data_IF_898592549614
#
_entry.id   IF_898592549614
#
_cell.length_a   1.000
_cell.length_b   1.000
_cell.length_c   1.000
_cell.angle_alpha   90.00
_cell.angle_beta   90.00
_cell.angle_gamma   90.00
#
_symmetry.space_group_name_H-M   'P 1'
#
loop_
_entity.id
_entity.type
_entity.pdbx_description
1 polymer ?
#
# COMPACT_ATOMS: atom_id res chain seq x y z
N UNK A 1 -23.06 38.75 41.30
CA UNK A 1 -24.45 38.01 42.45
C UNK A 1 -26.09 38.37 41.58
N UNK A 2 -26.42 37.22 41.76
CA UNK A 2 -28.04 36.87 40.87
C UNK A 2 -27.11 36.31 39.34
N UNK A 3 -27.22 35.33 39.03
CA UNK A 3 -28.36 34.23 39.16
C UNK A 3 -29.36 33.84 38.16
N UNK A 4 -30.08 33.23 37.32
CA UNK A 4 -29.99 32.06 37.36
C UNK A 4 -30.39 31.21 35.82
N UNK A 5 -29.73 30.39 35.81
CA UNK A 5 -30.14 29.15 35.08
C UNK A 5 -30.62 28.97 33.23
N UNK A 6 -30.44 27.83 33.12
CA UNK A 6 -30.37 27.13 31.53
C UNK A 6 -31.37 27.35 30.95
N UNK A 7 -31.77 27.61 29.99
CA UNK A 7 -32.49 26.40 28.63
C UNK A 7 -31.52 26.51 27.43
N UNK A 8 -30.65 24.90 27.27
CA UNK A 8 -30.64 25.08 25.84
C UNK A 8 -32.03 24.33 25.18
N UNK A 9 -32.77 25.14 24.74
CA UNK A 9 -33.87 25.42 23.38
C UNK A 9 -33.07 24.76 22.32
N UNK A 10 -32.74 23.18 22.19
CA UNK A 10 -32.67 22.65 20.70
C UNK A 10 -34.12 22.85 19.78
N UNK A 11 -34.04 24.08 18.81
CA UNK A 11 -34.53 24.43 18.21
C UNK A 11 -33.88 23.95 16.87
N UNK A 12 -34.94 22.55 16.57
CA UNK A 12 -35.71 22.23 15.39
C UNK A 12 -36.08 23.48 14.53
N UNK A 13 -35.06 23.96 13.39
CA UNK A 13 -35.51 24.29 12.42
C UNK A 13 -35.97 23.55 11.03
N UNK A 14 -36.61 23.44 10.73
CA UNK A 14 -37.20 23.14 9.38
C UNK A 14 -36.78 24.12 8.45
N UNK A 15 -35.75 24.02 8.23
CA UNK A 15 -35.50 24.91 6.92
C UNK A 15 -36.17 24.31 5.08
N UNK A 16 -37.12 25.19 4.74
CA UNK A 16 -37.78 24.98 3.45
C UNK A 16 -37.23 24.88 2.32
N UNK A 17 -36.50 23.53 1.88
CA UNK A 17 -35.72 23.49 0.34
C UNK A 17 -36.93 24.42 -0.37
N UNK A 18 -36.46 25.64 -0.76
CA UNK A 18 -36.98 26.06 -2.04
C UNK A 18 -36.57 25.48 -3.30
N UNK A 19 -37.20 25.00 -4.12
CA UNK A 19 -36.43 24.07 -5.55
C UNK A 19 -35.83 24.83 -6.15
N UNK A 20 -34.47 25.20 -6.27
CA UNK A 20 -33.75 25.63 -7.45
C UNK A 20 -34.24 24.76 -8.66
N UNK A 21 -34.95 25.19 -9.90
CA UNK A 21 -34.65 24.97 -11.10
C UNK A 21 -33.02 24.72 -11.34
N UNK A 22 -33.47 23.16 -11.92
CA UNK A 22 -32.18 22.48 -12.52
C UNK A 22 -30.85 23.10 -13.08
N UNK A 23 -30.06 23.14 -11.99
CA UNK A 23 -28.36 23.03 -12.06
C UNK A 23 -28.64 22.37 -13.11
N UNK A 24 -28.04 22.43 -14.56
CA UNK A 24 -28.04 21.66 -15.72
C UNK A 24 -26.35 20.37 -14.87
N UNK A 25 -26.94 19.39 -14.79
CA UNK A 25 -25.40 18.91 -14.40
C UNK A 25 -24.35 18.91 -15.79
N UNK A 26 -23.97 19.87 -15.05
CA UNK A 26 -22.35 19.35 -16.25
C UNK A 26 -21.79 17.49 -16.31
N UNK A 27 -22.58 16.87 -17.32
CA UNK A 27 -21.66 15.60 -17.25
C UNK A 27 -20.39 15.81 -16.69
N UNK A 28 -20.45 15.10 -15.56
CA UNK A 28 -18.38 14.40 -14.88
C UNK A 28 -17.73 14.20 -16.38
N UNK A 29 -17.15 14.51 -16.54
CA UNK A 29 -16.07 14.35 -18.01
C UNK A 29 -15.61 12.83 -17.47
N UNK A 30 -15.71 11.55 -18.61
CA UNK A 30 -15.03 10.21 -18.23
C UNK A 30 -14.00 10.48 -17.57
N UNK A 31 -13.66 9.82 -16.76
CA UNK A 31 -12.55 9.70 -16.44
C UNK A 31 -11.27 9.13 -17.16
N UNK A 32 -10.34 10.17 -17.53
CA UNK A 32 -9.30 9.55 -18.96
C UNK A 32 -8.84 8.67 -17.87
N UNK A 33 -8.92 7.52 -18.57
CA UNK A 33 -7.88 6.45 -18.21
C UNK A 33 -6.68 6.79 -19.32
N UNK A 34 -5.34 5.90 -18.85
CA UNK A 34 -4.73 6.36 -19.35
C UNK A 34 -3.48 5.16 -19.78
N UNK A 35 -3.38 4.26 -21.31
CA UNK A 35 -2.53 3.07 -21.28
C UNK A 35 -0.91 3.99 -21.66
N UNK A 36 -0.12 3.35 -21.32
CA UNK A 36 1.04 4.08 -21.13
C UNK A 36 2.11 2.15 -21.51
N UNK A 37 3.29 2.63 -22.33
CA UNK A 37 4.36 1.43 -22.85
C UNK A 37 4.97 2.64 -23.07
N UNK A 38 6.02 2.15 -22.16
CA UNK A 38 7.49 2.42 -21.40
C UNK A 38 8.65 1.73 -22.59
N UNK A 39 9.34 1.82 -23.13
CA UNK A 39 10.80 1.70 -23.19
C UNK A 39 11.88 2.29 -22.51
N UNK A 40 12.55 1.70 -21.66
CA UNK A 40 13.69 2.69 -21.28
C UNK A 40 14.92 1.96 -21.83
N UNK A 41 16.35 2.69 -22.36
CA UNK A 41 17.76 2.24 -22.01
C UNK A 41 18.39 3.24 -21.31
N UNK A 42 19.29 3.00 -20.68
CA UNK A 42 20.30 3.37 -19.82
C UNK A 42 21.47 2.70 -19.21
N UNK A 43 22.61 3.19 -18.91
CA UNK A 43 24.04 2.93 -19.12
C UNK A 43 23.79 2.04 -17.66
N UNK A 44 22.87 2.27 -16.38
CA UNK A 44 23.05 1.57 -15.27
C UNK A 44 22.01 0.32 -15.35
N UNK A 45 22.38 -1.01 -14.62
CA UNK A 45 21.45 -1.75 -14.85
C UNK A 45 19.97 -1.60 -13.82
N UNK A 46 18.72 -2.13 -14.52
CA UNK A 46 19.00 -2.62 -16.02
C UNK A 46 19.28 -1.85 -17.15
N UNK A 47 19.70 -2.16 -18.30
CA UNK A 47 20.39 -1.76 -19.06
C UNK A 47 19.14 -1.29 -20.07
N UNK A 48 18.14 -2.03 -19.91
CA UNK A 48 16.93 -1.59 -21.18
C UNK A 48 15.68 -2.52 -20.29
N UNK A 49 14.38 -1.83 -19.90
CA UNK A 49 13.20 -2.37 -19.84
C UNK A 49 11.95 -1.93 -20.38
N UNK A 50 10.82 -2.58 -20.45
CA UNK A 50 9.78 -2.16 -21.02
C UNK A 50 8.59 -2.76 -20.38
N UNK A 51 8.02 -1.73 -19.96
CA UNK A 51 6.59 -1.75 -19.26
C UNK A 51 5.80 -1.41 -19.94
N UNK A 52 4.33 -2.10 -19.50
CA UNK A 52 2.54 -1.56 -20.04
C UNK A 52 1.91 -1.50 -19.13
N UNK A 53 1.64 -0.04 -18.63
CA UNK A 53 0.57 -0.07 -17.37
C UNK A 53 -0.70 0.89 -17.87
N UNK A 54 -2.05 0.65 -17.21
CA UNK A 54 -2.84 1.24 -16.97
C UNK A 54 -3.24 2.05 -15.81
N UNK A 55 -3.61 3.19 -15.53
CA UNK A 55 -3.18 4.13 -15.10
C UNK A 55 -2.25 3.80 -13.57
N UNK A 56 -0.97 4.16 -13.85
CA UNK A 56 -0.22 3.86 -13.67
C UNK A 56 0.35 2.14 -12.70
N UNK A 57 -0.43 1.43 -12.93
CA UNK A 57 -1.00 0.26 -12.69
C UNK A 57 -0.58 -0.89 -13.67
N UNK A 58 0.96 -1.45 -13.27
CA UNK A 58 1.77 -2.64 -14.64
C UNK A 58 0.70 -3.60 -15.12
N UNK A 59 0.55 -3.65 -16.14
CA UNK A 59 0.04 -4.58 -16.66
C UNK A 59 0.87 -5.75 -17.06
N UNK A 60 1.75 -5.63 -17.34
CA UNK A 60 2.85 -6.45 -18.24
C UNK A 60 4.17 -5.64 -18.28
N UNK A 61 5.65 -6.27 -17.80
CA UNK A 61 6.68 -6.44 -18.28
C UNK A 61 7.19 -7.34 -19.23
N UNK A 62 8.85 -7.07 -20.11
CA UNK A 62 8.78 -7.45 -21.02
C UNK A 62 10.27 -8.38 -20.36
N UNK A 63 10.42 -9.05 -20.58
CA UNK A 63 11.67 -10.33 -20.43
C UNK A 63 12.79 -10.59 -21.66
N UNK A 64 13.56 -9.27 -21.60
CA UNK A 64 14.56 -9.19 -22.74
C UNK A 64 15.27 -10.78 -23.13
N UNK A 65 15.93 -11.09 -22.40
CA UNK A 65 16.87 -12.60 -22.60
C UNK A 65 15.69 -13.58 -22.90
N UNK A 66 15.19 -13.33 -22.48
CA UNK A 66 13.23 -14.41 -22.92
C UNK A 66 12.62 -14.79 -23.77
N UNK A 67 12.74 -13.55 -24.63
CA UNK A 67 11.88 -12.50 -25.59
C UNK A 67 10.49 -12.40 -25.53
N UNK A 68 9.73 -12.84 -24.23
CA UNK A 68 8.77 -12.75 -23.77
C UNK A 68 8.08 -11.88 -23.03
N UNK A 69 6.58 -11.65 -22.81
CA UNK A 69 6.10 -11.25 -22.12
C UNK A 69 5.44 -11.13 -20.74
N UNK A 70 5.59 -10.99 -19.66
CA UNK A 70 5.42 -11.32 -18.44
C UNK A 70 4.14 -10.97 -18.12
N UNK A 71 2.85 -11.05 -17.34
CA UNK A 71 1.73 -10.57 -17.06
C UNK A 71 2.27 -10.48 -15.35
N UNK A 72 1.85 -9.36 -14.70
CA UNK A 72 2.13 -8.98 -13.76
C UNK A 72 0.99 -9.77 -12.38
N UNK A 73 0.33 -10.02 -13.40
CA UNK A 73 -0.48 -11.07 -12.73
C UNK A 73 -0.39 -12.65 -12.43
N UNK A 74 0.07 -13.93 -11.50
CA UNK A 74 0.05 -15.01 -12.03
C UNK A 74 -0.68 -15.94 -12.57
N UNK A 75 -2.20 -15.53 -12.89
CA UNK A 75 -2.91 -16.04 -13.04
C UNK A 75 -3.70 -15.20 -14.47
N UNK A 76 -2.97 -14.34 -15.30
CA UNK A 76 -3.46 -13.24 -15.79
C UNK A 76 -3.09 -13.49 -17.12
N UNK A 77 -3.62 -12.72 -18.01
CA UNK A 77 -3.94 -13.09 -19.20
C UNK A 77 -2.40 -13.14 -20.07
N UNK A 78 -2.15 -13.64 -21.18
CA UNK A 78 -1.08 -13.73 -22.08
C UNK A 78 -1.60 -12.47 -22.64
N UNK A 79 0.25 -11.69 -23.35
CA UNK A 79 0.03 -10.75 -23.99
C UNK A 79 -0.16 -10.73 -25.30
N UNK A 80 -1.73 -9.70 -25.66
CA UNK A 80 -2.31 -10.19 -26.98
C UNK A 80 -1.57 -10.64 -28.17
N UNK A 81 -2.00 -11.25 -28.48
CA UNK A 81 -1.34 -11.99 -30.22
C UNK A 81 -1.16 -10.86 -31.42
N UNK A 82 -0.46 -10.58 -31.78
CA UNK A 82 -0.34 -9.34 -33.09
C UNK A 82 -0.40 -7.81 -32.30
N UNK A 83 -0.35 -7.18 -31.04
CA UNK A 83 -0.35 -5.98 -30.68
C UNK A 83 1.04 -5.44 -30.96
N UNK A 84 1.89 -6.14 -30.80
CA UNK A 84 2.99 -5.90 -31.42
C UNK A 84 4.37 -7.53 -31.06
N UNK A 85 5.21 -7.42 -32.26
CA UNK A 85 6.18 -8.67 -32.48
C UNK A 85 7.08 -8.80 -31.60
N UNK A 86 8.19 -9.66 -31.00
CA UNK A 86 8.96 -9.51 -30.13
C UNK A 86 10.42 -8.58 -31.80
N UNK A 87 10.06 -9.24 -32.65
CA UNK A 87 11.50 -8.48 -33.56
C UNK A 87 10.68 -6.94 -33.91
N UNK A 88 9.59 -6.32 -33.77
CA UNK A 88 9.91 -4.86 -33.73
C UNK A 88 10.26 -4.38 -32.29
N UNK A 89 9.90 -4.82 -30.96
CA UNK A 89 10.66 -4.27 -29.79
C UNK A 89 12.10 -4.74 -29.83
N UNK A 90 12.69 -5.75 -30.52
CA UNK A 90 14.24 -5.95 -31.08
C UNK A 90 14.84 -4.11 -31.86
N UNK A 91 14.18 -3.66 -32.77
CA UNK A 91 14.45 -2.45 -33.43
C UNK A 91 14.56 -1.60 -32.54
N UNK A 92 13.25 -1.55 -31.32
CA UNK A 92 13.29 -0.08 -30.49
C UNK A 92 14.08 0.11 -29.55
N UNK A 93 14.54 -1.25 -29.65
CA UNK A 93 15.62 -1.36 -28.10
C UNK A 93 17.44 -0.85 -28.89
N UNK A 94 17.28 -1.51 -30.19
CA UNK A 94 18.49 -0.82 -30.99
C UNK A 94 18.43 0.63 -30.90
N UNK A 95 17.57 0.99 -31.12
CA UNK A 95 17.31 2.75 -31.59
C UNK A 95 17.38 3.66 -30.27
N UNK A 96 16.49 2.99 -29.54
CA UNK A 96 16.55 3.54 -28.00
C UNK A 96 18.26 3.87 -27.46
N UNK A 97 18.97 2.48 -27.77
CA UNK A 97 20.73 2.52 -27.33
C UNK A 97 21.52 3.69 -28.09
N UNK A 98 21.20 3.43 -29.45
CA UNK A 98 21.75 4.25 -30.50
C UNK A 98 21.54 6.18 -30.06
N UNK A 99 19.82 6.24 -29.70
CA UNK A 99 19.85 7.49 -29.94
C UNK A 99 20.23 7.95 -28.19
N UNK A 100 20.33 7.21 -27.19
CA UNK A 100 21.37 7.69 -25.89
C UNK A 100 22.31 8.15 -25.87
N UNK A 101 22.98 6.88 -26.61
CA UNK A 101 24.29 7.54 -26.87
C UNK A 101 24.79 8.67 -27.97
N UNK A 102 23.82 9.14 -29.02
CA UNK A 102 23.80 9.95 -29.55
C UNK A 102 23.83 11.23 -28.71
N UNK A 103 22.59 11.60 -27.65
CA UNK A 103 21.91 12.09 -26.71
C UNK A 103 23.12 12.74 -25.48
N UNK A 104 23.65 11.45 -25.11
CA UNK A 104 24.78 11.84 -24.90
C UNK A 104 25.95 12.50 -24.90
N UNK A 105 26.17 12.23 -26.20
CA UNK A 105 27.17 13.26 -26.85
C UNK A 105 27.12 14.70 -27.14
N UNK A 106 25.65 15.00 -27.58
CA UNK A 106 25.52 16.15 -27.67
C UNK A 106 25.09 16.86 -26.62
N UNK A 107 24.66 16.57 -25.42
CA UNK A 107 23.83 16.90 -24.25
C UNK A 107 25.05 17.97 -23.48
N UNK A 108 24.54 19.29 -23.47
CA UNK A 108 25.52 19.90 -22.57
C UNK A 108 24.47 20.03 -21.04
N UNK A 109 24.72 19.50 -20.47
CA UNK A 109 24.65 19.61 -18.87
C UNK A 109 24.38 18.75 -18.08
N UNK A 110 24.20 18.76 -16.88
CA UNK A 110 24.18 18.01 -16.16
C UNK A 110 23.26 16.62 -16.43
N UNK A 111 23.39 15.47 -16.12
CA UNK A 111 22.50 14.71 -16.29
C UNK A 111 20.93 15.11 -15.16
N UNK A 112 19.76 14.63 -15.21
CA UNK A 112 19.05 15.07 -14.44
C UNK A 112 19.16 14.21 -12.63
N UNK A 113 19.87 14.63 -12.69
CA UNK A 113 20.28 14.41 -11.19
C UNK A 113 19.03 13.61 -10.43
N UNK A 114 19.37 12.50 -10.29
CA UNK A 114 18.84 11.52 -9.52
C UNK A 114 17.89 11.84 -8.57
N UNK A 115 16.12 11.77 -8.76
CA UNK A 115 15.19 12.43 -7.47
C UNK A 115 15.38 10.79 -6.71
N UNK A 116 15.68 11.78 -5.37
CA UNK A 116 15.87 10.72 -4.30
C UNK A 116 14.63 9.97 -3.99
N UNK A 117 14.49 8.39 -3.97
CA UNK A 117 13.41 7.38 -4.03
C UNK A 117 13.12 7.59 -2.61
N UNK A 118 11.49 7.64 -2.58
CA UNK A 118 10.68 7.62 -1.54
C UNK A 118 10.21 6.45 -1.27
N UNK A 119 10.12 5.69 0.14
CA UNK A 119 10.14 4.37 0.37
C UNK A 119 9.05 4.44 1.92
N UNK A 120 7.95 3.65 1.32
CA UNK A 120 7.26 3.69 2.51
C UNK A 120 7.14 1.66 2.72
N UNK A 121 6.69 1.36 4.02
CA UNK A 121 6.87 -0.04 4.22
C UNK A 121 5.50 -0.19 4.96
N UNK A 122 4.74 -1.07 4.57
CA UNK A 122 3.38 -1.49 5.17
C UNK A 122 3.08 -2.78 4.57
N UNK A 123 2.18 -3.79 5.95
CA UNK A 123 1.80 -5.06 5.98
C UNK A 123 0.54 -5.47 4.59
N UNK A 124 0.76 -6.18 4.01
CA UNK A 124 -0.55 -7.25 2.87
C UNK A 124 -1.64 -7.19 3.25
N UNK A 125 -1.86 -7.66 4.61
CA UNK A 125 -2.67 -8.21 5.35
C UNK A 125 -3.04 -7.57 6.98
N UNK A 126 -3.92 -7.43 7.31
CA UNK A 126 -3.99 -6.38 8.85
C UNK A 126 -3.05 -7.38 9.37
N UNK A 127 -2.67 -6.91 10.65
CA UNK A 127 -1.51 -7.30 11.15
C UNK A 127 -2.07 -8.64 12.68
N UNK A 128 -1.41 -9.65 12.69
CA UNK A 128 -1.58 -10.51 13.57
C UNK A 128 -0.10 -11.53 14.44
N UNK A 129 -0.19 -10.92 15.05
CA UNK A 129 1.25 -11.56 15.76
C UNK A 129 1.64 -13.07 15.90
N UNK A 130 2.76 -13.25 14.94
CA UNK A 130 2.60 -14.93 15.34
C UNK A 130 1.81 -15.63 13.94
N UNK A 131 1.30 -14.77 12.99
CA UNK A 131 0.81 -15.62 12.11
C UNK A 131 1.87 -14.67 10.69
N UNK A 132 1.39 -16.00 9.91
CA UNK A 132 2.53 -15.32 8.11
C UNK A 132 1.83 -14.68 7.30
N UNK A 133 2.27 -12.88 6.93
CA UNK A 133 1.78 -12.11 6.60
C UNK A 133 3.43 -11.95 5.45
N UNK A 134 3.12 -10.31 4.73
CA UNK A 134 4.07 -9.88 3.50
C UNK A 134 4.02 -8.33 3.85
N UNK A 135 5.48 -8.26 4.46
CA UNK A 135 5.37 -6.89 4.32
C UNK A 135 5.83 -6.53 2.87
N UNK A 136 5.42 -5.25 2.11
CA UNK A 136 5.54 -4.49 1.23
C UNK A 136 6.37 -3.24 1.26
N UNK A 137 7.35 -3.11 0.91
CA UNK A 137 8.09 -1.99 0.45
C UNK A 137 7.86 -1.01 -0.74
N UNK A 138 6.84 0.13 -1.06
CA UNK A 138 6.42 0.90 -2.05
C UNK A 138 7.91 1.92 -2.14
N UNK A 139 8.32 1.82 -3.12
CA UNK A 139 9.86 2.70 -3.64
C UNK A 139 8.96 3.57 -4.82
N UNK A 140 8.80 4.84 -4.44
CA UNK A 140 8.59 5.87 -5.33
C UNK A 140 9.25 6.71 -5.84
N UNK A 141 9.08 7.60 -6.47
CA UNK A 141 10.09 8.93 -7.16
C UNK A 141 11.62 8.06 -7.50
N UNK A 142 11.81 7.24 -8.44
CA UNK A 142 12.98 6.21 -9.12
C UNK A 142 13.12 7.31 -10.30
N UNK A 143 14.30 7.98 -10.42
CA UNK A 143 14.83 8.04 -11.60
C UNK A 143 16.32 8.36 -11.49
N UNK A 144 17.43 7.53 -12.66
CA UNK A 144 16.84 6.60 -13.61
C UNK A 144 16.25 5.40 -12.65
N UNK A 145 15.80 4.29 -13.48
CA UNK A 145 15.35 3.14 -12.70
C UNK A 145 16.56 2.38 -12.66
N UNK A 146 17.44 2.68 -11.50
CA UNK A 146 18.32 2.05 -11.01
C UNK A 146 19.12 2.13 -9.25
N UNK A 147 17.80 1.25 -9.37
CA UNK A 147 18.16 0.85 -7.10
C UNK A 147 17.95 -0.33 -7.37
N UNK A 148 19.02 -0.43 -5.85
CA UNK A 148 18.63 -1.83 -5.28
C UNK A 148 18.28 -1.84 -3.76
N UNK A 149 17.02 -2.57 -4.22
CA UNK A 149 16.38 -2.86 -2.21
C UNK A 149 16.94 -3.80 -1.57
N UNK A 150 17.07 -3.68 -0.67
CA UNK A 150 17.15 -4.63 0.37
C UNK A 150 16.88 -4.70 1.93
N UNK A 151 16.52 -5.86 2.73
CA UNK A 151 15.71 -5.92 3.47
C UNK A 151 16.78 -6.45 5.02
N UNK A 152 16.13 -5.98 6.10
CA UNK A 152 16.63 -6.26 7.12
C UNK A 152 16.04 -6.97 8.28
N UNK A 153 15.88 -7.60 8.77
CA UNK A 153 15.10 -7.73 10.39
C UNK A 153 16.39 -7.34 11.61
N UNK A 154 16.07 -6.78 12.31
CA UNK A 154 16.15 -6.14 13.68
C UNK A 154 18.36 -5.82 13.66
N UNK A 155 18.32 -5.10 12.14
CA UNK A 155 19.98 -5.48 11.66
C UNK A 155 20.51 -6.03 10.68
N UNK A 156 20.05 -7.35 10.34
CA UNK A 156 20.22 -8.44 10.39
C UNK A 156 19.98 -8.75 8.70
N UNK A 157 20.34 -8.35 7.80
CA UNK A 157 20.33 -9.02 6.54
C UNK A 157 18.93 -10.00 6.03
N UNK A 158 18.19 -10.14 5.06
CA UNK A 158 17.23 -11.37 5.05
C UNK A 158 17.02 -10.95 3.68
N UNK A 159 17.37 -12.33 2.87
CA UNK A 159 17.00 -12.56 1.51
C UNK A 159 16.18 -13.39 1.60
N UNK A 160 15.79 -14.30 2.15
CA UNK A 160 14.57 -15.42 2.03
C UNK A 160 13.22 -15.44 2.55
N UNK A 161 12.38 -15.18 1.38
CA UNK A 161 10.86 -15.01 0.92
C UNK A 161 11.38 -13.73 0.62
N UNK A 162 12.13 -12.70 0.44
CA UNK A 162 12.32 -12.04 -0.99
C UNK A 162 12.03 -11.82 -1.86
N UNK A 163 10.99 -11.13 -2.60
CA UNK A 163 10.31 -10.76 -4.03
C UNK A 163 10.59 -9.62 -4.86
N UNK A 164 11.09 -9.03 -5.63
CA UNK A 164 11.12 -7.90 -6.23
C UNK A 164 10.04 -7.72 -7.42
N UNK A 165 9.55 -6.60 -7.58
CA UNK A 165 8.39 -6.70 -8.87
C UNK A 165 9.53 -5.73 -9.65
N UNK A 166 9.33 -5.90 -11.41
CA UNK A 166 9.79 -4.87 -11.98
C UNK A 166 9.42 -3.48 -11.90
N UNK A 167 10.01 -2.40 -13.00
CA UNK A 167 10.13 -0.93 -12.59
C UNK A 167 8.86 -1.09 -13.18
N UNK A 168 7.56 -0.26 -12.73
CA UNK A 168 6.05 0.19 -12.89
C UNK A 168 6.16 1.96 -13.77
N UNK A 169 6.31 2.19 -14.52
CA UNK A 169 6.59 4.07 -15.72
C UNK A 169 4.72 4.57 -15.18
N UNK A 170 5.22 5.70 -14.54
CA UNK A 170 4.27 6.60 -13.76
C UNK A 170 4.45 7.90 -14.74
N UNK A 171 3.38 8.32 -14.28
CA UNK A 171 2.91 9.89 -15.75
C UNK A 171 3.96 10.96 -15.33
N UNK A 172 4.96 10.97 -14.72
CA UNK A 172 5.82 12.10 -14.17
C UNK A 172 6.70 11.48 -15.33
N UNK A 173 7.08 10.54 -15.80
CA UNK A 173 8.77 10.12 -15.88
C UNK A 173 9.18 9.09 -15.21
N UNK A 174 8.78 9.08 -14.28
CA UNK A 174 9.26 8.62 -12.87
C UNK A 174 9.02 7.24 -12.79
N UNK A 175 9.45 6.39 -12.08
CA UNK A 175 9.26 5.03 -11.99
C UNK A 175 8.69 4.39 -10.40
N UNK A 176 7.96 3.73 -10.35
CA UNK A 176 7.56 3.03 -8.93
C UNK A 176 7.93 1.48 -8.73
N UNK A 177 8.56 0.96 -7.97
CA UNK A 177 9.24 -0.50 -7.71
C UNK A 177 8.59 -0.93 -6.29
N UNK A 178 8.18 -2.04 -6.81
CA UNK A 178 8.04 -2.91 -5.26
C UNK A 178 8.84 -4.19 -4.88
N UNK A 179 9.01 -4.19 -3.72
CA UNK A 179 9.65 -5.37 -2.90
C UNK A 179 8.35 -5.83 -1.96
N UNK A 180 8.38 -7.45 -1.94
CA UNK A 180 7.46 -8.16 -1.05
C UNK A 180 9.01 -8.86 0.09
N UNK A 181 8.57 -9.22 1.40
CA UNK A 181 9.11 -9.98 2.46
C UNK A 181 8.18 -10.97 3.08
N UNK A 182 8.42 -12.20 2.80
CA UNK A 182 7.38 -13.08 3.78
C UNK A 182 7.93 -13.08 5.47
N UNK A 183 6.82 -12.58 5.70
CA UNK A 183 6.70 -12.69 7.40
C UNK A 183 6.08 -13.57 8.20
N UNK A 184 6.36 -13.60 9.42
CA UNK A 184 5.61 -13.88 10.77
C UNK A 184 5.98 -12.56 11.53
N UNK A 185 5.11 -11.88 12.20
CA UNK A 185 5.81 -10.33 12.74
C UNK A 185 5.40 -10.88 14.45
N UNK A 186 6.53 -10.59 14.90
CA UNK A 186 5.88 -11.13 16.45
C UNK A 186 6.65 -9.48 17.30
N UNK A 187 5.95 -9.29 18.61
CA UNK A 187 6.30 -8.24 19.12
C UNK A 187 7.42 -7.76 18.97
N UNK A 188 7.96 -6.70 19.59
CA UNK A 188 9.61 -6.21 19.13
C UNK A 188 10.23 -6.30 18.04
N UNK A 189 9.45 -7.53 16.99
CA UNK A 189 10.64 -7.09 15.52
C UNK A 189 10.86 -5.81 15.12
N UNK A 190 12.22 -5.47 14.81
CA UNK A 190 11.99 -4.52 13.42
C UNK A 190 12.34 -4.73 12.09
N UNK A 191 11.75 -4.83 10.90
CA UNK A 191 12.18 -4.44 9.85
C UNK A 191 12.45 -3.40 9.40
N UNK A 192 13.18 -3.35 8.41
CA UNK A 192 13.61 -2.38 7.25
C UNK A 192 13.83 -2.78 5.83
N UNK A 193 13.26 -1.66 5.24
CA UNK A 193 13.26 -1.62 3.85
C UNK A 193 14.47 -0.43 3.65
N UNK A 194 15.75 -0.95 2.72
CA UNK A 194 17.14 0.15 2.27
C UNK A 194 16.98 0.04 0.60
N UNK A 195 16.67 1.23 0.48
CA UNK A 195 16.49 1.14 -0.99
C UNK A 195 18.00 2.22 -1.58
N UNK A 196 18.92 1.73 -2.27
CA UNK A 196 20.45 2.36 -2.64
C UNK A 196 19.96 2.94 -4.10
N UNK A 197 20.35 3.88 -4.52
CA UNK A 197 20.55 4.36 -5.52
C UNK A 197 22.40 4.54 -5.86
N UNK A 198 22.31 3.39 -6.57
CA UNK A 198 24.34 3.25 -6.86
C UNK A 198 24.88 4.39 -7.42
N UNK A 199 24.31 5.19 -8.90
CA UNK A 199 25.26 6.21 -8.31
C UNK A 199 25.78 7.38 -8.05
N UNK A 200 24.92 6.88 -7.01
CA UNK A 200 25.41 8.58 -6.16
C UNK A 200 25.55 8.15 -4.29
N UNK A 201 25.62 6.72 -3.84
CA UNK A 201 25.63 6.03 -3.37
C UNK A 201 24.46 6.77 -1.97
N UNK A 202 23.38 7.54 -2.49
CA UNK A 202 21.90 7.76 -1.88
C UNK A 202 21.41 6.50 -1.42
N UNK A 203 20.69 6.81 -0.08
CA UNK A 203 20.60 5.41 0.86
C UNK A 203 19.17 6.13 0.88
N UNK A 204 18.23 5.48 1.31
CA UNK A 204 16.55 5.88 1.95
C UNK A 204 16.19 4.47 2.85
N UNK A 205 15.81 4.37 3.97
CA UNK A 205 15.56 3.77 5.14
C UNK A 205 14.55 4.14 5.23
N UNK A 206 12.86 2.81 5.33
CA UNK A 206 12.07 2.76 5.78
C UNK A 206 11.64 1.70 6.70
N UNK A 207 11.27 2.25 8.08
CA UNK A 207 11.17 0.99 8.99
C UNK A 207 9.79 0.63 9.11
N UNK A 208 9.49 -0.66 9.26
CA UNK A 208 8.25 -1.21 9.89
C UNK A 208 8.31 -1.80 11.01
N UNK A 209 7.92 -1.47 12.16
CA UNK A 209 7.41 -2.28 13.64
C UNK A 209 5.93 -2.58 13.77
N UNK A 210 5.84 -3.85 14.32
CA UNK A 210 4.22 -4.45 14.78
C UNK A 210 3.51 -3.17 15.32
N UNK A 211 2.51 -2.37 15.29
CA UNK A 211 1.79 -1.75 16.05
C UNK A 211 -0.04 -1.74 16.01
N UNK A 212 -0.39 -2.49 17.10
CA UNK A 212 -1.95 -2.39 16.69
C UNK A 212 -2.42 -3.68 16.54
N UNK A 213 -1.72 -4.77 16.76
CA UNK A 213 -2.37 -6.02 16.35
C UNK A 213 -3.64 -5.99 17.03
N UNK A 214 -4.42 -7.01 15.95
CA UNK A 214 -5.73 -7.63 16.07
C UNK A 214 -5.57 -9.00 17.18
N UNK A 215 -6.39 -8.40 18.34
CA UNK A 215 -6.66 -9.46 19.39
C UNK A 215 -6.46 -11.26 18.40
N UNK A 216 -6.14 -11.65 19.22
CA UNK A 216 -6.14 -13.38 18.82
C UNK A 216 -7.36 -13.61 18.90
N UNK A 217 -8.01 -14.85 18.17
CA UNK A 217 -9.38 -14.97 18.65
C UNK A 217 -9.47 -15.72 19.78
N UNK A 218 -8.09 -16.34 20.42
CA UNK A 218 -8.41 -16.92 21.87
C UNK A 218 -8.51 -15.94 23.18
N UNK A 219 -7.77 -14.62 22.31
CA UNK A 219 -7.79 -13.51 23.71
C UNK A 219 -8.90 -12.85 23.74
N UNK A 220 -9.76 -12.63 22.41
CA UNK A 220 -10.63 -12.00 22.16
C UNK A 220 -12.38 -13.13 23.23
N UNK A 221 -12.69 -14.49 22.73
CA UNK A 221 -13.61 -15.43 23.49
C UNK A 221 -12.54 -15.45 24.96
N UNK A 222 -11.69 -15.16 25.33
CA UNK A 222 -11.37 -15.53 26.44
C UNK A 222 -11.82 -14.55 27.19
N UNK A 223 -11.62 -12.70 26.48
CA UNK A 223 -12.57 -11.85 27.34
C UNK A 223 -14.12 -11.79 26.98
N UNK A 224 -14.76 -12.32 26.21
CA UNK A 224 -16.07 -12.77 25.90
C UNK A 224 -16.36 -13.24 26.96
N UNK A 225 -15.79 -14.74 27.54
CA UNK A 225 -16.51 -15.46 28.44
C UNK A 225 -16.43 -15.05 29.64
N UNK A 226 -15.05 -14.20 30.16
CA UNK A 226 -15.02 -13.54 31.26
C UNK A 226 -16.10 -12.58 31.75
N UNK A 227 -16.77 -11.83 30.97
CA UNK A 227 -17.48 -10.98 30.68
C UNK A 227 -19.02 -11.29 30.95
N UNK A 228 -18.97 -12.51 30.01
CA UNK A 228 -20.28 -13.23 30.66
C UNK A 228 -20.69 -13.72 31.54
N UNK A 229 -19.86 -14.69 32.13
CA UNK A 229 -19.64 -15.72 33.44
C UNK A 229 -19.52 -13.72 34.29
N UNK A 230 -19.20 -13.11 34.78
CA UNK A 230 -19.41 -11.86 35.71
C UNK A 230 -20.65 -11.02 35.36
N UNK A 231 -21.17 -11.41 34.27
CA UNK A 231 -22.84 -10.52 34.20
C UNK A 231 -23.60 -11.89 34.55
N UNK A 232 -23.11 -12.81 34.23
CA UNK A 232 -24.59 -14.24 35.14
C UNK A 232 -24.36 -13.99 36.88
N UNK A 233 -22.95 -13.89 37.27
CA UNK A 233 -22.75 -13.67 38.70
C UNK A 233 -23.65 -12.45 38.96
N UNK A 234 -23.72 -11.57 38.95
CA UNK A 234 -23.92 -10.22 39.01
C UNK A 234 -25.84 -10.22 38.91
N UNK A 235 -26.43 -10.41 38.02
CA UNK A 235 -27.89 -11.51 37.33
C UNK A 235 -28.32 -11.65 38.76
N UNK A 236 -27.34 -12.85 39.15
CA UNK A 236 -28.20 -13.99 39.94
C UNK A 236 -27.96 -13.14 41.66
N UNK A 237 -26.74 -12.25 41.64
CA UNK A 237 -26.76 -11.45 43.27
C UNK A 237 -27.94 -10.40 43.36
N UNK A 238 -28.39 -9.57 41.90
CA UNK A 238 -29.02 -8.75 41.65
C UNK A 238 -30.36 -9.50 42.16
N UNK A 239 -30.71 -10.55 41.49
CA UNK A 239 -32.11 -11.35 41.90
C UNK A 239 -32.36 -12.02 43.59
N UNK A 240 -31.10 -12.28 43.81
CA UNK A 240 -31.36 -13.18 45.32
C UNK A 240 -31.47 -11.47 45.92
N UNK A 241 -30.76 -10.60 46.41
CA UNK A 241 -30.68 -9.19 46.88
C UNK A 241 -32.86 -8.98 46.53
N UNK A 242 -33.02 -8.66 45.57
CA UNK A 242 -34.04 -8.19 45.45
C UNK A 242 -35.31 -9.17 46.03
N UNK A 243 -35.40 -10.49 45.99
CA UNK A 243 -36.11 -11.65 46.55
C UNK A 243 -35.53 -11.86 48.19
N UNK A 244 -34.98 -11.10 48.24
CA UNK A 244 -34.21 -10.98 50.17
C UNK A 244 -35.23 -9.18 50.46
N UNK A 245 -35.22 -8.70 49.44
CA UNK A 245 -36.15 -7.32 50.03
C UNK A 245 -37.65 -7.77 49.88
N UNK A 246 -38.01 -8.08 48.63
CA UNK A 246 -39.55 -8.55 48.70
C UNK A 246 -39.95 -9.21 49.85
N UNK A 247 -38.97 -10.53 50.49
CA UNK A 247 -39.03 -11.26 51.70
C UNK A 247 -39.35 -10.35 52.74
N UNK A 248 -38.29 -9.67 53.01
CA UNK A 248 -38.17 -8.82 53.82
C UNK A 248 -39.53 -7.34 53.76
N UNK A 249 -40.36 -7.54 53.12
CA UNK A 249 -41.37 -6.47 52.94
C UNK A 249 -42.77 -7.40 52.97
N UNK A 250 -42.97 -8.42 53.18
CA UNK A 250 -43.38 -9.55 53.81
C UNK A 250 -43.75 -9.45 55.05
N UNK A 251 -42.63 -9.09 55.49
CA UNK A 251 -42.50 -9.96 57.20
C UNK A 251 -42.97 -8.26 58.08
N UNK A 252 -42.57 -7.09 57.12
CA UNK A 252 -42.62 -5.85 58.21
C UNK A 252 -44.09 -5.57 58.29
N UNK A 253 -45.43 -6.48 58.27
CA UNK A 253 -46.20 -6.20 58.63
C UNK A 253 -47.08 -7.03 59.53
#
# INVERSE_FOLDING_TARGET
MQGEDERVRAQCVCAWCVPVPHALSVPAEPSLHTLSEVLFCQPDTPLLGLSVAFDSEQLFSFDVPNSQWLPQLPDGPAWPAGIEQPQELLHDTELCRELLDLLTRIATGPCLDGCIPVADVFLKEPLQLGYPNTLVCMVANIFPPAITISWQRDGIPVTDGVTHLTYTPMEDLGFMRFSYLEVTPHSGDIYSCIVTRERDNVSVVAYWVPQDPIPSDVLAMAVCGAVTVLGILLALLGLGLLLSACRRRAWGK
#
